data_IF_325108966607
#
_entry.id   IF_325108966607
#
_cell.length_a   1.000
_cell.length_b   1.000
_cell.length_c   1.000
_cell.angle_alpha   90.00
_cell.angle_beta   90.00
_cell.angle_gamma   90.00
#
_symmetry.space_group_name_H-M   'P 1'
#
loop_
_entity.id
_entity.type
_entity.pdbx_description
1 polymer ?
#
# COMPACT_ATOMS: atom_id res chain seq x y z
N UNK A 1 -5.70 23.72 25.81
CA UNK A 1 -4.79 24.52 25.11
C UNK A 1 -3.79 23.19 23.87
N UNK A 2 -3.83 23.52 22.83
CA UNK A 2 -3.47 22.91 21.44
C UNK A 2 -2.23 23.25 21.38
N UNK A 3 -1.03 22.60 21.62
CA UNK A 3 0.08 23.28 21.99
C UNK A 3 0.15 22.81 20.44
N UNK A 4 0.51 24.47 19.83
CA UNK A 4 0.83 24.35 18.40
C UNK A 4 2.22 24.25 18.09
N UNK A 5 2.35 22.71 17.34
CA UNK A 5 3.10 22.04 16.93
C UNK A 5 3.57 22.70 15.62
N UNK A 6 4.75 23.15 15.70
CA UNK A 6 5.20 23.47 14.03
C UNK A 6 5.67 22.83 13.71
N UNK A 7 4.78 22.33 12.43
CA UNK A 7 5.30 21.22 11.57
C UNK A 7 6.66 21.76 10.55
N UNK A 8 7.73 21.39 10.50
CA UNK A 8 8.56 21.59 9.60
C UNK A 8 8.39 21.49 8.08
N UNK A 9 9.16 22.59 7.22
CA UNK A 9 8.69 22.46 6.01
C UNK A 9 9.35 21.69 5.09
N UNK A 10 8.98 21.44 3.99
CA UNK A 10 9.34 20.12 3.38
C UNK A 10 10.60 20.48 2.74
N UNK A 11 11.39 19.64 1.68
CA UNK A 11 12.47 20.29 0.76
C UNK A 11 11.86 20.90 -0.15
N UNK A 12 10.62 20.49 -0.87
CA UNK A 12 9.82 22.23 -1.83
C UNK A 12 9.63 23.33 -1.10
N UNK A 13 9.25 23.22 -0.45
CA UNK A 13 8.99 23.98 0.23
C UNK A 13 10.08 25.02 0.88
N UNK A 14 10.65 24.61 0.91
CA UNK A 14 12.59 25.15 1.39
C UNK A 14 13.05 25.76 0.28
N UNK A 15 13.04 24.56 -0.57
CA UNK A 15 13.35 25.25 -2.13
C UNK A 15 12.60 26.68 -2.83
N UNK A 16 11.41 26.82 -2.25
CA UNK A 16 10.68 27.70 -2.83
C UNK A 16 11.01 28.77 -2.48
N UNK A 17 11.55 28.85 -0.82
CA UNK A 17 11.67 29.78 -0.01
C UNK A 17 13.12 30.11 -0.26
N UNK A 18 14.12 29.57 -0.75
CA UNK A 18 15.60 29.86 -0.73
C UNK A 18 15.36 30.42 -2.32
N UNK A 19 14.67 29.60 -3.41
CA UNK A 19 14.89 30.33 -4.76
C UNK A 19 14.31 31.88 -4.51
N UNK A 20 13.24 32.45 -3.75
CA UNK A 20 12.40 33.66 -3.44
C UNK A 20 13.90 34.56 -2.40
N UNK A 21 14.89 34.05 -1.77
CA UNK A 21 15.63 34.90 -0.89
C UNK A 21 16.80 35.06 -1.20
N UNK A 22 17.36 33.96 -2.83
CA UNK A 22 18.76 33.89 -3.40
C UNK A 22 18.56 34.70 -4.55
N UNK A 23 19.53 35.23 -5.16
CA UNK A 23 19.31 35.57 -6.70
C UNK A 23 20.13 34.26 -7.52
N UNK A 24 19.43 33.10 -7.70
CA UNK A 24 19.41 32.31 -8.56
C UNK A 24 20.69 31.58 -8.58
N UNK A 25 21.56 30.69 -8.80
CA UNK A 25 22.96 29.49 -8.54
C UNK A 25 23.80 30.78 -8.73
N UNK A 26 24.35 30.44 -7.38
CA UNK A 26 25.95 30.88 -6.72
C UNK A 26 26.95 31.04 -7.93
N UNK A 27 26.88 32.41 -8.33
CA UNK A 27 28.26 32.28 -9.36
C UNK A 27 29.66 31.87 -8.84
N UNK A 28 29.96 30.98 -9.99
CA UNK A 28 31.65 30.29 -9.50
C UNK A 28 32.47 31.81 -8.91
N UNK A 29 32.01 32.87 -9.53
CA UNK A 29 33.19 33.80 -8.64
C UNK A 29 33.03 34.65 -7.51
N UNK A 30 31.65 34.17 -7.07
CA UNK A 30 31.29 35.00 -5.84
C UNK A 30 32.20 34.33 -4.42
N UNK A 31 32.70 35.15 -3.36
CA UNK A 31 33.29 35.26 -2.01
C UNK A 31 32.76 33.85 -1.68
N UNK A 32 31.71 33.70 -2.10
CA UNK A 32 30.94 32.58 -0.91
C UNK A 32 31.13 30.81 -1.37
N UNK A 33 31.18 30.81 -2.72
CA UNK A 33 31.69 29.86 -3.11
C UNK A 33 32.13 28.30 -2.90
N UNK A 34 33.17 28.69 -1.85
CA UNK A 34 34.22 28.12 -1.06
C UNK A 34 34.46 27.88 0.20
N UNK A 35 33.35 28.85 0.46
CA UNK A 35 33.07 28.91 2.28
C UNK A 35 32.72 27.48 2.79
N UNK A 36 33.16 27.31 3.36
CA UNK A 36 33.02 25.95 4.35
C UNK A 36 31.63 26.34 5.08
N UNK A 37 31.82 27.14 6.15
CA UNK A 37 30.63 27.50 7.01
C UNK A 37 29.31 27.94 6.16
N UNK A 38 29.07 28.93 5.57
CA UNK A 38 28.03 28.82 4.27
C UNK A 38 27.61 27.68 3.59
N UNK A 39 28.13 26.97 3.03
CA UNK A 39 27.84 25.42 2.18
C UNK A 39 27.60 24.69 3.63
N UNK A 40 28.17 24.14 5.03
CA UNK A 40 27.63 23.60 6.05
C UNK A 40 25.65 23.96 6.80
N UNK A 41 25.83 25.14 6.69
CA UNK A 41 24.64 25.94 7.28
C UNK A 41 23.33 26.07 5.67
N UNK A 42 23.45 25.57 4.23
CA UNK A 42 22.70 25.15 3.48
C UNK A 42 22.31 24.24 3.47
N UNK A 43 23.90 22.92 3.76
CA UNK A 43 23.30 21.20 3.71
C UNK A 43 21.99 20.90 4.75
N UNK A 44 22.32 22.41 6.19
CA UNK A 44 21.52 21.45 7.32
C UNK A 44 20.02 22.37 7.22
N UNK A 45 20.12 23.20 6.25
CA UNK A 45 18.56 24.08 6.14
C UNK A 45 17.98 23.49 4.75
N UNK A 46 18.15 22.92 4.10
CA UNK A 46 17.88 22.63 2.76
C UNK A 46 17.22 21.53 2.86
N UNK A 47 17.65 20.43 3.69
CA UNK A 47 17.31 18.82 3.01
C UNK A 47 16.27 18.63 4.63
N UNK A 48 15.45 18.09 3.76
CA UNK A 48 13.64 17.63 5.06
C UNK A 48 14.03 15.91 5.20
N UNK A 49 14.40 15.40 5.44
CA UNK A 49 14.03 13.87 5.90
C UNK A 49 13.08 13.25 6.56
N UNK A 50 12.19 12.37 6.28
CA UNK A 50 11.14 11.69 7.93
C UNK A 50 12.02 11.10 9.20
N UNK A 51 11.45 11.63 10.28
CA UNK A 51 12.55 11.30 11.33
C UNK A 51 12.17 9.56 11.37
N UNK A 52 13.44 9.13 11.96
CA UNK A 52 13.18 7.97 12.25
C UNK A 52 11.72 7.28 13.50
N UNK A 53 11.24 6.57 13.02
CA UNK A 53 9.76 5.48 13.81
C UNK A 53 10.38 4.45 14.07
N UNK A 54 10.33 4.71 15.89
CA UNK A 54 10.70 3.42 16.63
C UNK A 54 9.71 2.34 16.39
N UNK A 55 8.42 2.27 15.75
CA UNK A 55 7.34 1.57 15.83
C UNK A 55 8.12 0.72 14.10
N UNK A 56 8.46 1.17 13.86
CA UNK A 56 8.94 0.58 12.15
C UNK A 56 10.69 0.34 12.17
N UNK A 57 10.93 0.32 12.95
CA UNK A 57 12.35 -0.10 13.16
C UNK A 57 13.20 -1.43 11.84
N UNK A 58 12.57 -2.06 11.27
CA UNK A 58 12.93 -2.90 10.20
C UNK A 58 13.58 -1.83 8.82
N UNK A 59 14.10 -2.54 8.13
CA UNK A 59 14.29 -1.97 6.82
C UNK A 59 13.83 -1.89 6.06
N UNK A 60 12.55 -2.72 6.05
CA UNK A 60 11.39 -2.47 5.29
C UNK A 60 10.12 -1.65 5.54
N UNK A 61 10.14 -0.62 4.49
CA UNK A 61 8.99 0.75 4.93
C UNK A 61 8.05 0.41 4.73
N UNK A 62 7.47 -0.53 4.25
CA UNK A 62 6.03 -0.57 3.45
C UNK A 62 5.17 -0.49 4.61
N UNK A 63 4.87 -1.64 5.26
CA UNK A 63 4.04 -0.68 6.52
C UNK A 63 4.34 0.80 7.22
N UNK A 64 5.66 1.30 7.31
CA UNK A 64 5.47 2.46 8.04
C UNK A 64 5.00 3.33 6.32
N UNK A 65 4.94 3.27 5.32
CA UNK A 65 4.47 4.05 4.55
C UNK A 65 3.28 4.02 4.46
N UNK A 66 2.28 3.41 4.54
CA UNK A 66 1.20 2.65 4.05
C UNK A 66 0.14 3.06 6.24
N UNK A 67 1.09 2.79 6.87
CA UNK A 67 0.16 3.69 8.11
C UNK A 67 0.45 5.38 7.80
N UNK A 68 1.47 5.92 7.50
CA UNK A 68 1.73 7.23 7.21
C UNK A 68 0.44 8.02 6.71
N UNK A 69 -0.07 7.28 5.27
CA UNK A 69 -0.87 7.23 4.56
C UNK A 69 -2.21 7.10 5.30
N UNK A 70 -2.97 6.18 5.96
CA UNK A 70 -3.93 6.18 6.71
C UNK A 70 -4.13 7.18 8.02
N UNK A 71 -3.16 7.22 8.93
CA UNK A 71 -2.73 8.40 9.73
C UNK A 71 -3.11 9.69 9.58
N UNK A 72 -2.69 10.43 7.95
CA UNK A 72 -2.92 11.62 7.56
C UNK A 72 -4.41 11.65 7.04
N UNK A 73 -5.46 10.56 6.72
CA UNK A 73 -6.51 10.75 5.95
C UNK A 73 -7.26 10.85 7.60
N UNK A 74 -7.05 10.09 8.09
CA UNK A 74 -7.31 9.98 9.76
C UNK A 74 -7.69 11.35 10.89
N UNK A 75 -6.20 11.69 10.45
CA UNK A 75 -6.16 12.99 11.06
C UNK A 75 -7.24 14.17 10.10
N UNK A 76 -7.59 14.65 8.97
CA UNK A 76 -8.14 15.35 8.31
C UNK A 76 -9.68 15.03 8.64
N UNK A 77 -10.22 13.76 9.02
CA UNK A 77 -11.46 13.27 9.55
C UNK A 77 -11.57 13.40 11.10
N UNK A 78 -10.62 13.46 11.58
CA UNK A 78 -10.73 13.29 13.69
C UNK A 78 -11.07 15.24 13.81
N UNK A 79 -10.17 16.06 12.70
CA UNK A 79 -9.74 16.89 13.41
C UNK A 79 -9.61 18.09 12.64
N UNK A 80 -10.40 17.68 11.18
CA UNK A 80 -10.55 18.66 10.10
C UNK A 80 -9.16 19.03 9.17
N UNK A 81 -9.44 19.55 7.81
CA UNK A 81 -8.59 19.76 7.01
C UNK A 81 -7.88 21.57 7.36
N UNK A 82 -8.10 21.91 8.03
CA UNK A 82 -7.18 23.16 8.72
C UNK A 82 -6.12 22.56 10.07
N UNK A 83 -6.45 21.68 10.17
CA UNK A 83 -5.36 21.31 11.32
C UNK A 83 -4.10 21.10 10.99
N UNK A 84 -3.01 21.97 11.32
CA UNK A 84 -1.53 22.01 10.84
C UNK A 84 -0.75 20.76 11.34
N UNK A 85 -1.22 20.27 12.48
CA UNK A 85 0.39 19.14 12.60
C UNK A 85 -0.63 17.96 11.61
N UNK A 86 -1.50 17.65 11.17
CA UNK A 86 -2.12 16.65 9.85
C UNK A 86 -0.86 16.87 8.67
N UNK A 87 0.11 17.84 8.63
CA UNK A 87 0.68 17.78 7.61
C UNK A 87 2.06 17.60 8.15
N UNK A 88 2.28 16.85 8.85
CA UNK A 88 3.32 15.93 9.29
C UNK A 88 3.43 14.55 8.68
N UNK A 89 1.87 13.73 8.81
CA UNK A 89 1.81 12.78 8.08
C UNK A 89 1.91 13.03 6.70
N UNK A 90 1.34 14.19 5.95
CA UNK A 90 1.20 14.16 4.43
C UNK A 90 2.71 14.55 4.18
N UNK A 91 3.94 14.76 4.71
CA UNK A 91 4.98 15.04 4.21
C UNK A 91 6.10 13.68 4.71
N UNK A 92 5.44 13.06 5.57
CA UNK A 92 6.50 11.60 5.94
C UNK A 92 5.82 10.86 5.04
N UNK A 93 4.80 11.05 4.56
CA UNK A 93 4.33 9.43 3.43
C UNK A 93 4.84 9.66 2.20
N UNK A 94 4.61 11.02 1.82
CA UNK A 94 5.23 11.84 0.97
C UNK A 94 6.69 11.29 0.53
N UNK A 95 7.27 11.45 1.49
CA UNK A 95 9.05 10.65 1.86
C UNK A 95 9.28 9.27 1.26
N UNK A 96 8.01 8.76 1.78
CA UNK A 96 8.97 6.90 1.94
C UNK A 96 8.33 6.36 0.92
N UNK A 97 6.73 6.18 0.32
CA UNK A 97 5.88 6.22 -0.28
C UNK A 97 6.48 6.37 -1.95
N UNK A 98 6.55 4.85 -2.31
CA UNK A 98 6.64 5.24 -4.09
C UNK A 98 5.51 6.09 -4.73
N UNK A 99 5.48 6.82 -5.83
CA UNK A 99 4.31 7.65 -6.09
C UNK A 99 3.40 6.61 -6.69
N UNK A 100 3.74 5.87 -7.21
CA UNK A 100 2.29 5.07 -7.87
C UNK A 100 1.85 4.28 -6.49
N UNK A 101 2.42 3.60 -5.55
CA UNK A 101 1.36 3.56 -4.53
C UNK A 101 0.64 4.05 -4.13
N UNK A 102 0.98 5.72 -3.89
CA UNK A 102 0.19 7.41 -3.48
C UNK A 102 -0.98 6.96 -4.69
N UNK A 103 -0.63 6.93 -5.59
CA UNK A 103 -1.94 7.23 -6.70
C UNK A 103 -2.72 6.20 -6.85
N UNK A 104 -2.72 4.71 -6.43
CA UNK A 104 -3.25 3.52 -6.76
C UNK A 104 -3.77 3.68 -5.56
N UNK A 105 -4.00 4.09 -4.32
CA UNK A 105 -4.61 4.24 -3.32
C UNK A 105 -5.42 5.01 -3.22
N UNK A 106 -4.96 6.37 -3.69
CA UNK A 106 -6.01 7.86 -4.26
C UNK A 106 -7.17 7.52 -4.99
N UNK A 107 -6.59 6.67 -6.08
CA UNK A 107 -8.12 5.59 -6.92
C UNK A 107 -8.67 5.31 -6.16
N UNK A 108 -8.30 4.19 -5.50
CA UNK A 108 -9.26 3.51 -4.22
C UNK A 108 -10.09 3.73 -3.33
N UNK A 109 -9.59 4.94 -2.62
CA UNK A 109 -10.32 5.68 -1.95
C UNK A 109 -11.16 6.60 -2.54
N UNK A 110 -11.26 7.41 -4.06
CA UNK A 110 -12.18 7.82 -4.45
C UNK A 110 -13.34 6.73 -4.79
N UNK A 111 -12.88 5.54 -4.94
CA UNK A 111 -13.98 4.60 -5.53
C UNK A 111 -14.34 3.83 -4.52
N UNK A 112 -13.97 4.34 -3.22
CA UNK A 112 -15.12 3.75 -2.02
C UNK A 112 -14.10 2.31 -1.31
N UNK A 113 -13.21 1.53 -2.27
CA UNK A 113 -12.48 0.02 -2.51
C UNK A 113 -11.47 -0.18 -1.38
N UNK A 114 -11.33 0.88 -0.75
CA UNK A 114 -9.75 0.95 0.17
C UNK A 114 -10.15 0.37 1.48
N UNK A 115 -8.90 -0.46 1.58
CA UNK A 115 -8.74 -1.85 2.77
C UNK A 115 -8.91 -1.43 4.12
N UNK A 116 -8.70 -0.03 4.49
CA UNK A 116 -8.10 0.22 5.45
C UNK A 116 -9.36 1.01 6.11
N UNK A 117 -9.79 1.48 7.24
CA UNK A 117 -10.62 2.39 7.98
C UNK A 117 -10.24 3.36 8.42
N UNK A 118 -10.15 4.31 7.00
CA UNK A 118 -10.02 6.08 6.89
C UNK A 118 -10.75 6.84 7.77
N UNK A 119 -11.97 6.31 8.10
CA UNK A 119 -13.71 6.93 8.84
C UNK A 119 -14.39 7.80 7.70
N UNK A 120 -15.85 7.44 7.69
CA UNK A 120 -16.24 7.08 7.03
C UNK A 120 -18.14 7.67 7.08
N UNK A 121 -17.71 9.36 7.08
CA UNK A 121 -19.35 10.24 7.23
C UNK A 121 -19.95 10.09 5.91
N UNK A 122 -20.26 9.13 5.39
CA UNK A 122 -20.99 8.50 4.60
C UNK A 122 -21.01 9.34 3.32
N UNK A 123 -20.09 9.29 1.93
CA UNK A 123 -19.99 9.29 0.90
C UNK A 123 -18.62 8.75 0.00
N UNK A 124 -18.63 8.09 -0.76
CA UNK A 124 -19.42 7.45 -1.96
C UNK A 124 -19.28 5.42 -1.91
N UNK A 125 -19.95 4.97 -2.26
CA UNK A 125 -20.02 3.28 -2.30
C UNK A 125 -20.65 3.06 -0.72
N UNK A 126 -22.05 2.46 -1.01
CA UNK A 126 -22.88 1.68 -0.02
C UNK A 126 -22.44 0.93 0.84
N UNK A 127 -22.43 1.21 2.59
CA UNK A 127 -21.97 0.40 3.16
C UNK A 127 -22.01 -1.03 3.30
N UNK A 128 -21.10 -1.70 2.78
CA UNK A 128 -21.27 -2.61 2.43
C UNK A 128 -21.67 -3.45 3.89
N UNK A 129 -23.11 -3.73 3.56
CA UNK A 129 -24.20 -4.19 4.61
C UNK A 129 -23.69 -4.90 5.63
N UNK A 130 -24.00 -4.50 7.27
CA UNK A 130 -23.22 -5.22 7.69
C UNK A 130 -23.43 -6.99 7.74
N UNK A 131 -24.58 -7.06 7.06
CA UNK A 131 -24.54 -8.68 6.68
C UNK A 131 -23.22 -9.33 5.89
N UNK A 132 -23.22 -8.22 4.73
CA UNK A 132 -21.83 -8.43 3.81
C UNK A 132 -20.91 -8.46 4.51
N UNK A 133 -20.41 -7.90 5.41
CA UNK A 133 -19.30 -7.93 6.15
C UNK A 133 -18.99 -9.02 6.86
N UNK A 134 -20.20 -9.63 7.61
CA UNK A 134 -20.18 -10.63 8.26
C UNK A 134 -20.22 -11.57 7.38
N UNK A 135 -20.99 -12.27 6.30
CA UNK A 135 -20.64 -13.06 5.74
C UNK A 135 -19.08 -12.91 5.40
N UNK A 136 -18.16 -11.89 5.10
CA UNK A 136 -17.03 -11.82 4.69
C UNK A 136 -15.92 -12.39 5.77
N UNK A 137 -16.43 -12.15 6.77
CA UNK A 137 -15.99 -12.34 8.22
C UNK A 137 -15.57 -13.82 8.50
N UNK A 138 -17.08 -14.47 8.28
CA UNK A 138 -17.45 -16.03 8.36
C UNK A 138 -16.56 -17.26 7.03
N UNK A 139 -16.43 -16.12 6.35
CA UNK A 139 -15.19 -16.66 5.35
C UNK A 139 -14.00 -17.01 5.52
N UNK A 140 -13.75 -15.85 6.04
CA UNK A 140 -11.94 -15.65 6.62
C UNK A 140 -12.09 -16.87 8.29
N UNK A 141 -12.64 -16.32 9.19
CA UNK A 141 -12.90 -16.79 10.33
C UNK A 141 -13.02 -18.41 10.52
N UNK A 142 -14.82 -18.67 9.60
CA UNK A 142 -15.17 -19.88 10.25
C UNK A 142 -14.55 -20.89 8.45
N UNK A 143 -14.27 -20.05 7.69
CA UNK A 143 -13.59 -21.13 6.71
C UNK A 143 -15.16 -21.52 6.27
N UNK A 144 -15.94 -20.69 6.34
CA UNK A 144 -17.44 -21.09 5.33
C UNK A 144 -17.77 -20.50 4.24
N UNK A 145 -16.53 -20.35 3.01
CA UNK A 145 -16.92 -20.62 1.80
C UNK A 145 -18.12 -21.22 1.09
N UNK A 146 -18.82 -20.73 0.34
CA UNK A 146 -19.56 -22.01 -0.34
C UNK A 146 -19.15 -23.02 -1.23
N UNK A 147 -18.95 -23.92 -0.91
CA UNK A 147 -18.88 -25.47 -2.21
C UNK A 147 -19.70 -25.54 -3.28
N UNK A 148 -19.05 -25.29 -4.26
CA UNK A 148 -19.54 -25.68 -5.67
C UNK A 148 -18.76 -26.98 -6.03
N UNK A 149 -20.02 -27.92 -6.56
CA UNK A 149 -19.64 -29.08 -7.11
C UNK A 149 -18.94 -29.22 -8.22
N UNK A 150 -19.31 -28.18 -9.28
CA UNK A 150 -19.00 -27.34 -10.70
C UNK A 150 -17.30 -26.67 -10.39
N UNK A 151 -17.21 -26.44 -9.77
CA UNK A 151 -15.72 -25.37 -9.63
C UNK A 151 -14.92 -25.96 -8.51
N UNK A 152 -14.03 -26.60 -9.41
CA UNK A 152 -12.64 -27.24 -8.86
C UNK A 152 -11.92 -26.01 -7.78
N UNK A 153 -12.23 -24.51 -7.84
CA UNK A 153 -11.61 -23.26 -7.23
C UNK A 153 -12.23 -23.08 -6.25
N UNK A 154 -13.25 -23.61 -5.48
CA UNK A 154 -13.87 -23.28 -4.21
C UNK A 154 -13.49 -25.06 -3.58
N UNK A 155 -13.40 -25.78 -3.59
CA UNK A 155 -12.85 -26.70 -3.15
C UNK A 155 -11.62 -26.51 -1.85
N UNK A 156 -11.90 -27.64 -0.98
CA UNK A 156 -10.76 -27.42 -0.07
C UNK A 156 -9.46 -28.34 -0.93
N UNK A 157 -7.94 -27.51 -0.32
CA UNK A 157 -6.86 -28.14 -0.79
C UNK A 157 -6.53 -30.02 -0.69
N UNK A 158 -7.37 -30.55 0.42
CA UNK A 158 -7.40 -32.00 0.09
C UNK A 158 -8.24 -32.76 -0.80
N UNK A 159 -9.30 -31.87 -1.00
CA UNK A 159 -10.29 -32.44 -2.49
C UNK A 159 -10.12 -32.37 -4.00
N UNK A 160 -9.17 -30.91 -4.14
CA UNK A 160 -8.30 -30.63 -5.24
C UNK A 160 -7.60 -31.96 -5.00
N UNK A 161 -6.69 -32.43 -4.70
CA UNK A 161 -5.50 -33.15 -4.67
C UNK A 161 -5.99 -34.80 -5.18
N UNK A 162 -7.07 -34.84 -4.12
CA UNK A 162 -7.77 -36.25 -4.42
C UNK A 162 -8.53 -36.34 -5.99
N UNK A 163 -9.12 -35.00 -6.59
CA UNK A 163 -9.86 -35.13 -7.93
C UNK A 163 -8.64 -34.66 -8.72
N UNK A 164 -7.32 -34.29 -8.54
CA UNK A 164 -6.30 -34.65 -9.65
C UNK A 164 -5.70 -35.72 -9.90
N UNK A 165 -5.39 -36.30 -8.47
CA UNK A 165 -5.18 -37.86 -8.46
C UNK A 165 -6.28 -38.76 -9.08
N UNK A 166 -7.09 -38.80 -8.66
CA UNK A 166 -8.28 -39.98 -9.38
C UNK A 166 -8.44 -39.24 -11.09
N UNK A 167 -8.56 -38.22 -11.14
CA UNK A 167 -8.80 -38.20 -12.91
C UNK A 167 -7.03 -38.60 -13.53
N UNK A 168 -5.92 -38.64 -12.81
CA UNK A 168 -4.96 -38.79 -13.87
C UNK A 168 -4.89 -40.26 -13.27
N UNK A 169 -5.48 -41.32 -12.83
CA UNK A 169 -5.25 -42.63 -12.26
C UNK A 169 -6.88 -43.26 -13.70
N UNK A 170 -7.71 -42.75 -13.88
CA UNK A 170 -8.35 -43.32 -14.64
C UNK A 170 -7.95 -42.92 -16.08
N UNK A 171 -7.67 -41.24 -16.21
CA UNK A 171 -6.63 -41.23 -17.28
C UNK A 171 -5.79 -42.16 -17.92
N UNK A 172 -4.93 -42.35 -16.78
CA UNK A 172 -3.60 -43.46 -16.76
C UNK A 172 -4.42 -45.11 -17.46
N UNK A 173 -5.56 -45.83 -16.73
CA UNK A 173 -6.05 -46.69 -16.49
C UNK A 173 -6.76 -46.80 -18.35
N UNK A 174 -7.65 -46.08 -18.39
CA UNK A 174 -7.95 -45.71 -20.14
C UNK A 174 -7.21 -45.63 -21.15
N UNK A 175 -5.45 -44.99 -20.86
CA UNK A 175 -4.68 -44.87 -21.83
C UNK A 175 -4.30 -46.30 -21.77
N UNK A 176 -3.96 -46.93 -20.88
CA UNK A 176 -3.69 -48.66 -20.80
C UNK A 176 -4.58 -49.50 -21.16
N UNK A 177 -5.71 -49.56 -21.14
CA UNK A 177 -6.60 -50.10 -21.73
C UNK A 177 -6.63 -50.28 -23.34
N UNK A 178 -6.52 -48.77 -23.66
CA UNK A 178 -6.44 -48.55 -25.12
C UNK A 178 -5.31 -48.83 -25.56
N UNK A 179 -3.87 -48.76 -24.86
CA UNK A 179 -2.73 -49.38 -25.68
C UNK A 179 -2.62 -51.15 -25.88
N UNK A 180 -3.08 -51.57 -24.47
CA UNK A 180 -3.13 -52.89 -24.80
C UNK A 180 -4.55 -53.63 -25.56
N UNK A 181 -5.25 -52.75 -25.91
CA UNK A 181 -6.51 -53.29 -27.19
C UNK A 181 -5.89 -52.73 -28.11
N UNK A 182 -4.74 -53.69 -28.75
CA UNK A 182 -4.06 -53.88 -29.99
C UNK A 182 -4.98 -55.25 -30.62
N UNK A 183 -5.36 -55.33 -31.63
CA UNK A 183 -6.07 -56.24 -32.36
C UNK A 183 -5.18 -57.37 -32.47
N UNK A 184 -5.26 -58.57 -32.14
CA UNK A 184 -4.69 -59.65 -31.75
C UNK A 184 -4.20 -60.04 -33.82
N UNK A 185 -4.41 -59.01 -34.56
CA UNK A 185 -4.33 -60.09 -35.99
C UNK A 185 -3.58 -58.67 -36.83
N UNK A 186 -2.69 -59.30 -36.74
CA UNK A 186 -1.31 -59.30 -37.55
C UNK A 186 -0.37 -60.48 -37.01
N UNK A 187 -0.33 -61.69 -37.44
CA UNK A 187 0.76 -62.96 -37.77
C UNK A 187 0.54 -63.14 -39.65
#
# INVERSE_FOLDING_TARGET
MVNEMEVPPTTAERLEFLSKLEPGLRHPDSPDWFNREYNEKLKQSFIWAAPYDARFPQVRKQRQCFAYYVDFHRCQELMGEDYKPCKFFKNVYKDICPGFWVEKWDELVEEGRFPAKMTYKGMVGELIDAKEIERRESYIRASNRPYSLIDPFTWRYPEKSAACIGGLSLIALHLNNLWYKKPFYYG
#
